data_IF_707562657466
#
_entry.id   IF_707562657466
#
_cell.length_a   1.000
_cell.length_b   1.000
_cell.length_c   1.000
_cell.angle_alpha   90.00
_cell.angle_beta   90.00
_cell.angle_gamma   90.00
#
_symmetry.space_group_name_H-M   'P 1'
#
loop_
_entity.id
_entity.type
_entity.pdbx_description
1 polymer ?
#
# COMPACT_ATOMS: atom_id res chain seq x y z
N UNK A 1 -43.46 -45.86 -29.58
CA UNK A 1 -43.13 -44.13 -29.32
C UNK A 1 -42.57 -44.08 -28.11
N UNK A 2 -41.19 -43.48 -28.09
CA UNK A 2 -40.49 -43.20 -26.97
C UNK A 2 -40.27 -41.81 -26.71
N UNK A 3 -40.23 -41.11 -25.86
CA UNK A 3 -40.47 -39.61 -25.82
C UNK A 3 -40.79 -39.21 -24.30
N UNK A 4 -40.04 -38.55 -23.41
CA UNK A 4 -39.04 -37.61 -23.39
C UNK A 4 -38.20 -37.65 -22.32
N UNK A 5 -36.60 -37.75 -22.17
CA UNK A 5 -35.86 -37.74 -21.23
C UNK A 5 -36.22 -36.10 -21.15
N UNK A 6 -36.03 -35.25 -19.70
CA UNK A 6 -35.81 -34.60 -19.07
C UNK A 6 -34.23 -34.44 -19.21
N UNK A 7 -33.38 -33.81 -19.46
CA UNK A 7 -32.70 -33.87 -18.92
C UNK A 7 -32.36 -32.67 -17.99
N UNK A 8 -32.16 -32.42 -17.03
CA UNK A 8 -31.94 -31.35 -16.05
C UNK A 8 -30.67 -30.44 -16.52
N UNK A 9 -30.47 -29.33 -16.90
CA UNK A 9 -29.61 -28.48 -17.28
C UNK A 9 -28.86 -27.96 -15.49
N UNK A 10 -27.87 -28.93 -15.35
CA UNK A 10 -26.98 -28.84 -14.10
C UNK A 10 -26.28 -27.19 -14.38
N UNK A 11 -26.57 -26.64 -13.90
CA UNK A 11 -25.72 -25.39 -13.64
C UNK A 11 -24.12 -25.33 -13.21
N UNK A 12 -24.01 -24.96 -14.55
CA UNK A 12 -22.30 -24.61 -14.11
C UNK A 12 -21.75 -24.21 -13.08
N UNK A 13 -20.96 -24.51 -12.27
CA UNK A 13 -20.14 -23.85 -10.72
C UNK A 13 -19.73 -22.54 -11.74
N UNK A 14 -20.75 -21.26 -11.37
CA UNK A 14 -20.15 -19.95 -11.55
C UNK A 14 -18.49 -19.76 -10.81
N UNK A 15 -17.84 -19.87 -11.90
CA UNK A 15 -16.38 -19.53 -11.32
C UNK A 15 -16.26 -18.53 -10.12
N UNK A 16 -15.41 -19.08 -9.59
CA UNK A 16 -15.18 -17.85 -7.81
C UNK A 16 -14.35 -16.57 -8.64
N UNK A 17 -15.08 -15.55 -8.29
CA UNK A 17 -13.59 -14.26 -8.96
C UNK A 17 -12.60 -14.79 -8.60
N UNK A 18 -11.26 -14.55 -10.38
CA UNK A 18 -10.01 -14.69 -9.69
C UNK A 18 -10.10 -13.49 -8.16
N UNK A 19 -8.99 -13.56 -7.47
CA UNK A 19 -8.88 -12.96 -6.58
C UNK A 19 -7.96 -11.95 -7.04
N UNK A 20 -8.35 -10.57 -6.78
CA UNK A 20 -8.22 -9.43 -7.02
C UNK A 20 -6.57 -8.78 -6.42
N UNK A 21 -5.50 -8.23 -7.00
CA UNK A 21 -4.32 -8.46 -6.77
C UNK A 21 -4.21 -6.94 -5.47
N UNK A 22 -3.65 -7.32 -4.31
CA UNK A 22 -3.23 -6.56 -3.61
C UNK A 22 -2.65 -4.96 -3.24
N UNK A 23 -2.59 -4.27 -3.34
CA UNK A 23 -1.76 -3.18 -3.05
C UNK A 23 -1.61 -2.39 -1.56
N UNK A 24 -0.17 -2.25 -0.94
CA UNK A 24 0.09 -1.78 -0.03
C UNK A 24 0.35 0.03 -0.32
N UNK A 25 0.06 0.98 0.10
CA UNK A 25 0.73 2.33 -0.49
C UNK A 25 0.92 3.15 1.01
N UNK A 26 2.00 3.22 1.37
CA UNK A 26 2.26 4.39 2.60
C UNK A 26 2.40 6.09 2.05
N UNK A 27 2.14 6.83 3.22
CA UNK A 27 1.90 7.83 2.20
C UNK A 27 0.17 8.39 1.73
N UNK A 28 -0.39 7.73 1.56
CA UNK A 28 -1.89 7.54 0.61
C UNK A 28 -2.47 8.70 1.17
N UNK A 29 -2.77 9.11 2.55
CA UNK A 29 -3.23 10.58 2.27
C UNK A 29 -2.90 11.81 2.04
N UNK A 30 -2.01 11.83 0.72
CA UNK A 30 -1.93 13.15 0.20
C UNK A 30 -0.70 12.82 -0.85
N UNK A 31 -0.17 13.96 -1.85
CA UNK A 31 0.52 13.96 -2.88
C UNK A 31 0.61 12.88 -3.89
N UNK A 32 1.70 12.35 -3.86
CA UNK A 32 2.42 11.33 -4.74
C UNK A 32 1.50 9.98 -4.68
N UNK A 33 1.44 9.50 -3.26
CA UNK A 33 0.84 8.29 -2.63
C UNK A 33 -0.84 8.36 -2.52
N UNK A 34 -1.47 9.48 -2.54
CA UNK A 34 -2.59 9.60 -3.00
C UNK A 34 -3.38 8.84 -4.51
N UNK A 35 -2.16 9.87 -5.38
CA UNK A 35 -2.59 9.31 -6.88
C UNK A 35 -2.50 7.78 -6.96
N UNK A 36 -1.18 7.72 -6.48
CA UNK A 36 -0.75 5.99 -6.29
C UNK A 36 -2.27 4.94 -6.30
N UNK A 37 -2.55 5.42 -5.01
CA UNK A 37 -4.09 4.51 -4.83
C UNK A 37 -4.68 4.69 -5.08
N UNK A 38 -5.47 5.95 -5.95
CA UNK A 38 -6.20 6.39 -6.97
C UNK A 38 -5.98 5.78 -8.11
N UNK A 39 -5.16 5.68 -8.59
CA UNK A 39 -5.01 4.62 -9.89
C UNK A 39 -5.05 3.39 -10.12
N UNK A 40 -4.24 2.74 -8.76
CA UNK A 40 -4.64 1.33 -8.24
C UNK A 40 -6.08 0.88 -8.69
N UNK A 41 -6.93 1.97 -7.61
CA UNK A 41 -8.08 1.21 -7.41
C UNK A 41 -9.03 1.16 -8.60
N UNK A 42 -8.70 2.44 -9.16
CA UNK A 42 -9.17 2.56 -10.49
C UNK A 42 -8.86 1.05 -11.44
N UNK A 43 -7.78 0.51 -11.51
CA UNK A 43 -6.54 -0.45 -11.91
C UNK A 43 -8.03 -1.59 -11.34
N UNK A 44 -8.55 -1.57 -10.39
CA UNK A 44 -9.07 -2.85 -9.89
C UNK A 44 -7.87 -3.80 -8.88
N UNK A 45 -7.31 -3.01 -8.32
CA UNK A 45 -6.62 -3.39 -7.11
C UNK A 45 -7.42 -3.07 -5.49
N UNK A 46 -7.51 -4.60 -5.21
CA UNK A 46 -8.08 -4.12 -3.35
C UNK A 46 -6.80 -3.10 -2.83
N UNK A 47 -6.79 -2.23 -1.90
CA UNK A 47 -6.36 -1.45 -1.63
C UNK A 47 -6.20 -1.43 -0.19
N UNK A 48 -4.56 -1.20 0.78
CA UNK A 48 -4.23 -0.81 1.68
C UNK A 48 -3.79 0.53 2.14
N UNK A 49 -4.21 1.51 2.09
CA UNK A 49 -3.54 2.74 2.02
C UNK A 49 -3.01 3.02 3.77
N UNK A 50 -1.84 3.70 3.55
CA UNK A 50 -1.32 3.56 4.67
C UNK A 50 -0.73 5.08 5.00
N UNK A 51 -1.71 6.06 6.01
CA UNK A 51 -0.64 7.09 6.66
C UNK A 51 -1.33 7.82 8.06
N UNK A 52 -0.75 8.87 9.02
CA UNK A 52 -0.63 9.33 10.15
C UNK A 52 -2.18 10.04 10.43
N UNK A 53 -2.50 10.52 9.14
CA UNK A 53 -4.02 11.49 9.42
C UNK A 53 -5.04 10.53 9.13
N UNK A 54 -5.79 9.88 10.24
CA UNK A 54 -6.89 9.10 10.11
C UNK A 54 -8.12 9.59 9.39
N UNK A 55 -8.48 11.00 9.59
CA UNK A 55 -9.63 11.91 8.84
C UNK A 55 -9.08 11.98 7.62
N UNK A 56 -7.90 12.08 7.09
CA UNK A 56 -8.12 12.15 5.60
C UNK A 56 -7.89 10.43 4.37
N UNK A 57 -7.50 9.47 5.59
CA UNK A 57 -7.50 8.37 5.39
C UNK A 57 -8.36 7.63 5.08
N UNK A 58 -9.36 7.87 6.11
CA UNK A 58 -10.92 7.53 6.03
C UNK A 58 -11.66 8.22 4.64
N UNK A 59 -11.35 9.39 4.57
CA UNK A 59 -11.99 9.94 3.43
C UNK A 59 -11.53 9.36 2.27
N UNK A 60 -10.44 8.70 2.14
CA UNK A 60 -10.06 8.14 1.07
C UNK A 60 -10.47 6.88 0.66
N UNK A 61 -9.88 6.16 2.02
CA UNK A 61 -10.87 4.86 1.63
C UNK A 61 -12.44 4.81 1.42
N UNK A 62 -13.34 5.88 1.86
CA UNK A 62 -14.65 5.83 1.66
C UNK A 62 -14.69 5.93 0.15
N UNK A 63 -14.00 7.17 -0.22
CA UNK A 63 -14.05 7.67 -2.05
C UNK A 63 -13.53 6.63 -2.93
N UNK A 64 -12.80 5.57 -2.52
CA UNK A 64 -12.60 4.32 -3.08
C UNK A 64 -12.89 3.51 -3.00
N UNK A 65 -13.56 3.07 -2.47
CA UNK A 65 -14.69 1.79 -1.96
C UNK A 65 -15.93 1.85 -3.07
N UNK A 66 -16.26 3.19 -3.34
CA UNK A 66 -17.24 3.73 -4.70
C UNK A 66 -16.98 2.75 -5.51
N UNK A 67 -15.64 2.78 -6.17
CA UNK A 67 -14.99 1.69 -7.38
C UNK A 67 -15.09 0.60 -7.46
N UNK A 68 -15.31 -0.06 -6.57
CA UNK A 68 -16.01 -1.92 -6.30
C UNK A 68 -14.86 -2.37 -5.43
N UNK A 69 -13.70 -1.66 -5.48
CA UNK A 69 -12.88 -2.43 -5.05
C UNK A 69 -12.77 -2.49 -3.28
N UNK A 70 -11.71 -3.26 -2.47
CA UNK A 70 -11.84 -3.25 -1.28
C UNK A 70 -10.72 -2.23 -0.37
N UNK A 71 -10.74 -1.49 0.03
CA UNK A 71 -10.14 -0.86 1.04
C UNK A 71 -9.98 -0.81 2.55
N UNK A 72 -9.00 -1.07 2.97
CA UNK A 72 -8.28 -1.31 4.36
C UNK A 72 -7.49 -0.65 4.88
N UNK A 73 -8.11 1.05 5.36
CA UNK A 73 -6.91 1.97 5.99
C UNK A 73 -6.50 1.40 7.00
N UNK A 74 -5.21 1.36 7.08
CA UNK A 74 -4.12 1.30 8.08
C UNK A 74 -3.63 2.95 8.85
N UNK A 75 -3.98 3.16 9.76
CA UNK A 75 -3.57 4.13 10.70
C UNK A 75 -2.51 4.10 11.12
N UNK A 76 -1.18 4.65 10.75
CA UNK A 76 0.20 4.53 11.07
C UNK A 76 1.20 5.24 11.33
N UNK A 77 2.10 6.08 12.21
CA UNK A 77 2.70 6.52 12.35
C UNK A 77 4.18 6.05 12.07
N UNK A 78 5.26 5.65 10.55
CA UNK A 78 6.42 5.05 10.46
C UNK A 78 7.86 5.04 11.33
N UNK A 79 7.60 6.94 11.97
CA UNK A 79 8.56 7.24 12.89
C UNK A 79 8.49 6.29 14.32
N UNK A 80 6.98 5.73 14.43
CA UNK A 80 7.12 5.19 15.60
C UNK A 80 7.45 3.44 15.26
N UNK A 81 8.11 2.89 16.40
CA UNK A 81 8.37 1.55 16.47
C UNK A 81 6.93 0.41 15.96
N UNK A 82 6.35 0.85 16.76
CA UNK A 82 4.61 0.31 16.55
C UNK A 82 3.76 0.74 15.73
N UNK A 83 3.71 1.58 14.94
CA UNK A 83 3.05 1.92 13.91
C UNK A 83 3.94 1.56 12.52
N UNK A 84 5.40 1.21 12.65
CA UNK A 84 6.31 0.51 11.23
C UNK A 84 5.86 -0.71 11.62
N UNK A 85 5.53 -1.54 12.55
CA UNK A 85 5.81 -3.02 13.06
C UNK A 85 4.37 -3.20 12.38
N UNK A 86 3.29 -2.61 13.19
CA UNK A 86 1.78 -2.84 12.15
C UNK A 86 1.79 -2.55 10.96
N UNK A 87 2.72 -2.38 10.35
CA UNK A 87 2.46 -2.20 8.68
C UNK A 87 3.54 -3.51 8.26
N UNK A 88 4.57 -3.67 8.84
CA UNK A 88 5.22 -4.97 8.56
C UNK A 88 4.58 -5.95 8.73
N UNK A 89 3.68 -6.26 9.93
CA UNK A 89 2.65 -7.34 10.16
C UNK A 89 1.18 -7.28 8.84
N UNK A 90 1.27 -6.51 8.50
CA UNK A 90 0.09 -6.26 7.44
C UNK A 90 0.81 -6.84 5.88
N UNK A 91 2.16 -6.57 5.85
CA UNK A 91 2.71 -7.26 4.75
C UNK A 91 2.73 -8.14 4.34
N UNK A 92 3.07 -8.95 5.75
CA UNK A 92 3.14 -10.63 6.21
C UNK A 92 2.35 -11.34 6.08
N UNK A 93 1.19 -10.81 5.87
CA UNK A 93 -0.11 -11.10 5.71
C UNK A 93 -0.05 -11.38 4.09
N UNK A 94 0.05 -10.38 3.52
CA UNK A 94 0.13 -11.20 1.95
C UNK A 94 0.08 -10.21 1.28
N UNK A 95 0.66 -9.41 0.50
CA UNK A 95 0.56 -8.31 -0.34
C UNK A 95 0.97 -8.18 -2.13
N UNK A 96 0.87 -7.90 -3.00
CA UNK A 96 1.08 -8.07 -4.33
C UNK A 96 1.99 -6.79 -4.92
N UNK A 97 1.87 -5.71 -3.72
CA UNK A 97 2.59 -4.60 -4.38
C UNK A 97 3.01 -4.01 -2.97
N UNK A 98 4.14 -3.48 -2.68
CA UNK A 98 4.44 -2.52 -1.76
C UNK A 98 4.90 -0.80 -2.23
N UNK A 99 4.30 0.30 -2.55
CA UNK A 99 4.35 1.25 -2.66
C UNK A 99 4.56 2.56 -1.50
N UNK A 100 6.32 2.64 -1.34
CA UNK A 100 6.58 3.39 -0.37
C UNK A 100 6.77 4.43 -0.74
N UNK A 101 5.78 5.65 -0.53
CA UNK A 101 5.71 6.83 -0.66
C UNK A 101 5.23 8.00 -0.08
N UNK A 102 5.33 7.24 1.93
CA UNK A 102 5.46 8.07 3.17
C UNK A 102 6.76 8.95 2.66
N UNK A 103 6.78 10.08 3.19
CA UNK A 103 7.59 11.16 3.47
C UNK A 103 7.35 12.39 3.58
N UNK A 104 8.39 13.19 4.04
CA UNK A 104 7.95 14.70 4.14
C UNK A 104 9.44 15.58 4.36
N UNK A 105 9.48 16.64 4.33
CA UNK A 105 11.02 17.61 4.10
C UNK A 105 10.87 18.20 5.24
N UNK A 106 12.06 18.39 5.64
CA UNK A 106 12.55 19.24 6.50
C UNK A 106 13.36 20.48 5.99
N UNK A 107 12.90 21.43 5.14
CA UNK A 107 13.31 22.41 4.60
C UNK A 107 14.24 23.77 5.29
N UNK A 108 15.40 23.48 6.01
CA UNK A 108 16.18 24.55 6.37
C UNK A 108 17.51 24.18 6.49
N UNK A 109 18.57 24.94 6.60
CA UNK A 109 19.94 24.72 6.73
C UNK A 109 20.04 23.72 7.84
N UNK A 110 21.04 22.48 7.73
CA UNK A 110 21.72 21.54 8.75
C UNK A 110 21.60 22.06 10.00
N UNK A 111 22.30 23.30 10.10
CA UNK A 111 22.57 23.44 11.43
C UNK A 111 21.71 23.87 12.39
N UNK A 112 20.51 24.05 11.45
CA UNK A 112 19.54 24.95 12.64
C UNK A 112 18.52 23.64 12.90
N UNK A 113 18.71 22.42 12.00
CA UNK A 113 17.89 21.84 11.61
C UNK A 113 17.56 20.64 13.33
N UNK A 114 16.20 20.18 13.92
CA UNK A 114 16.54 19.81 15.07
C UNK A 114 16.90 18.68 14.84
N UNK A 115 17.50 17.60 15.78
CA UNK A 115 18.13 16.06 15.79
C UNK A 115 16.96 15.23 15.75
N UNK A 116 15.49 15.64 16.16
CA UNK A 116 14.23 14.81 16.43
C UNK A 116 13.38 14.64 14.53
N UNK A 117 13.91 15.96 14.00
CA UNK A 117 13.44 16.37 12.69
C UNK A 117 13.93 15.27 11.81
N UNK A 118 15.76 15.33 12.22
CA UNK A 118 16.73 14.65 11.60
C UNK A 118 16.53 13.09 11.23
N UNK A 119 16.45 12.50 12.19
CA UNK A 119 16.33 11.42 12.96
C UNK A 119 14.41 10.62 12.33
N UNK A 120 13.29 12.01 12.18
CA UNK A 120 12.37 11.50 11.66
C UNK A 120 12.26 10.92 10.27
N UNK A 121 13.14 12.19 9.74
CA UNK A 121 13.49 11.93 8.25
C UNK A 121 14.58 10.70 8.09
N UNK A 122 15.11 10.39 8.65
CA UNK A 122 16.25 8.85 8.37
C UNK A 122 15.01 7.55 8.89
N UNK A 123 14.27 7.93 10.07
CA UNK A 123 13.22 6.64 10.25
C UNK A 123 12.19 6.77 8.77
N UNK A 124 11.63 7.24 8.31
CA UNK A 124 10.49 7.91 7.57
C UNK A 124 11.29 6.96 6.31
N UNK A 125 12.30 7.63 5.24
CA UNK A 125 13.10 7.66 4.36
C UNK A 125 13.84 6.54 3.98
N UNK A 126 14.21 6.15 5.06
CA UNK A 126 15.84 4.58 4.96
C UNK A 126 15.14 3.66 5.97
N UNK A 127 14.86 3.71 7.28
CA UNK A 127 14.45 2.37 8.22
C UNK A 127 12.68 2.40 7.78
N UNK A 128 11.92 2.67 7.71
CA UNK A 128 11.16 2.46 7.34
C UNK A 128 11.01 1.53 5.63
N UNK A 129 11.39 2.07 4.54
CA UNK A 129 11.65 2.31 3.20
C UNK A 129 12.18 0.65 3.50
N UNK A 130 13.51 0.55 4.24
CA UNK A 130 14.44 -0.63 4.23
C UNK A 130 13.20 -2.19 4.80
N UNK A 131 12.64 -1.71 6.04
CA UNK A 131 12.12 -2.68 6.79
C UNK A 131 11.10 -3.25 6.52
N UNK A 132 9.98 -2.49 5.29
CA UNK A 132 9.05 -2.38 4.79
C UNK A 132 9.17 -3.47 3.44
N UNK A 133 10.29 -3.05 2.96
CA UNK A 133 10.94 -3.58 1.63
C UNK A 133 11.26 -4.93 2.15
N UNK A 134 11.81 -5.09 3.11
CA UNK A 134 12.29 -6.84 3.52
C UNK A 134 11.09 -7.07 3.88
N UNK A 135 10.21 -7.27 5.13
CA UNK A 135 8.80 -7.55 4.86
C UNK A 135 8.69 -8.18 4.07
N UNK A 136 8.12 -7.20 2.45
CA UNK A 136 7.35 -7.48 1.10
C UNK A 136 7.91 -8.56 0.52
N UNK A 137 9.59 -8.32 0.71
CA UNK A 137 9.98 -9.52 -0.26
C UNK A 137 10.19 -10.93 0.10
N UNK A 138 10.09 -11.33 1.67
CA UNK A 138 10.02 -12.17 2.57
C UNK A 138 8.94 -13.06 1.73
N UNK A 139 7.44 -12.01 1.41
CA UNK A 139 6.27 -12.96 1.22
C UNK A 139 6.46 -13.05 -0.23
N UNK A 140 7.10 -12.55 -1.36
CA UNK A 140 6.85 -12.73 -2.40
C UNK A 140 7.81 -13.35 -3.22
N UNK A 141 8.86 -13.56 -2.28
CA UNK A 141 9.76 -14.24 -3.23
C UNK A 141 9.97 -15.66 -3.58
N UNK A 142 8.88 -16.35 -2.20
CA UNK A 142 8.24 -17.93 -2.48
C UNK A 142 6.96 -18.05 -3.47
N UNK A 143 6.53 -17.49 -3.87
CA UNK A 143 5.68 -17.06 -4.68
C UNK A 143 6.06 -16.76 -6.01
N UNK A 144 7.40 -16.53 -6.19
CA UNK A 144 7.72 -15.80 -7.19
C UNK A 144 7.05 -14.50 -8.34
N UNK A 145 5.79 -13.97 -7.21
CA UNK A 145 5.27 -12.53 -7.84
C UNK A 145 5.67 -11.62 -6.65
N UNK A 146 5.41 -10.60 -7.34
CA UNK A 146 5.38 -9.64 -6.20
C UNK A 146 6.16 -8.46 -6.89
N UNK A 147 6.00 -7.08 -6.72
CA UNK A 147 6.85 -5.77 -6.71
C UNK A 147 6.61 -4.90 -5.73
N UNK A 148 8.05 -4.33 -5.60
CA UNK A 148 7.83 -3.00 -4.40
C UNK A 148 8.51 -1.57 -5.39
N UNK A 149 7.77 -0.65 -4.82
CA UNK A 149 8.11 0.57 -5.88
C UNK A 149 8.39 1.49 -4.90
N UNK A 150 9.73 2.39 -4.45
CA UNK A 150 9.90 3.13 -3.97
C UNK A 150 9.90 4.52 -4.74
N UNK A 151 9.54 5.22 -3.78
CA UNK A 151 9.15 6.55 -4.31
C UNK A 151 10.02 7.64 -3.58
N UNK A 152 11.37 8.27 -4.69
CA UNK A 152 12.57 8.91 -4.07
C UNK A 152 11.84 10.16 -4.26
N UNK A 153 12.87 11.37 -4.28
CA UNK A 153 12.50 12.84 -4.52
C UNK A 153 14.01 13.10 -5.34
N UNK A 154 13.87 14.14 -6.45
CA UNK A 154 14.14 14.30 -7.55
C UNK A 154 15.93 15.29 -6.37
N UNK A 155 15.88 16.07 -5.31
CA UNK A 155 16.61 16.25 -4.14
C UNK A 155 18.06 15.20 -3.49
N UNK A 156 17.38 14.07 -3.83
CA UNK A 156 18.49 12.99 -3.96
C UNK A 156 19.85 13.23 -4.58
N UNK A 157 19.46 13.78 -6.01
CA UNK A 157 20.20 14.05 -6.95
C UNK A 157 20.60 15.22 -7.32
N UNK A 158 19.98 16.81 -6.76
CA UNK A 158 20.57 17.45 -7.22
C UNK A 158 21.54 17.86 -6.02
N UNK A 159 22.89 18.84 -7.04
CA UNK A 159 23.67 19.03 -6.46
C UNK A 159 23.22 20.26 -5.69
N UNK A 160 24.31 20.65 -4.31
CA UNK A 160 23.68 21.68 -3.01
C UNK A 160 25.22 22.05 -3.30
#
# INVERSE_FOLDING_TARGET
MPGRSSATLEGEPMATPAARPVALVTGASSGVGHAYARQLAEGGWDLIPVARRAPRLSALAASLGADGVSVDPLVADLTDPAGLAAVEERIGRGVDLVVNCAGFAGYMPFVELPPEVASSLIDVHVRAVTRLTGAAVRTMLPRRRGAVINVASLLAFSES
#
